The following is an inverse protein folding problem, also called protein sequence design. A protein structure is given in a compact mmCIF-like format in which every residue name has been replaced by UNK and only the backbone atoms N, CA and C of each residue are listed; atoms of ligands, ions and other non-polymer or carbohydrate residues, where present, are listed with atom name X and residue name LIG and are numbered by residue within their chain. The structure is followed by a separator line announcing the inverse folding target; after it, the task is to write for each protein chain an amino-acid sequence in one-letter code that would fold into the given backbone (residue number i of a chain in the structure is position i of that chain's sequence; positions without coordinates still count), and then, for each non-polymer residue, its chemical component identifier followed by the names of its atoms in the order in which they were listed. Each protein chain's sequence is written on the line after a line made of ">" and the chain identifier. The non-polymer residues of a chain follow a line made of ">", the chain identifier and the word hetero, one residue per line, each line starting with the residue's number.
data_IF_006964581926
#
_entry.id   IF_006964581926
#
_cell.length_a   1.000
_cell.length_b   1.000
_cell.length_c   1.000
_cell.angle_alpha   90.00
_cell.angle_beta   90.00
_cell.angle_gamma   90.00
#
_symmetry.space_group_name_H-M   'P 1'
#
loop_
_entity.id
_entity.type
_entity.pdbx_description
1 polymer ?
#
# COMPACT_ATOMS: atom_id res chain seq x y z
N UNK A 1 22.80 7.20 12.15
CA UNK A 1 21.74 8.52 11.82
C UNK A 1 20.84 8.69 12.46
N UNK A 2 20.67 9.86 12.70
CA UNK A 2 19.14 10.21 13.72
C UNK A 2 18.00 11.09 13.07
N UNK A 3 17.02 9.98 12.46
CA UNK A 3 15.97 10.96 11.82
C UNK A 3 14.87 10.95 12.13
N UNK A 4 14.17 12.08 12.07
CA UNK A 4 12.69 12.33 12.29
C UNK A 4 11.64 12.23 11.53
N UNK A 5 11.11 11.12 11.79
CA UNK A 5 9.65 10.74 10.92
C UNK A 5 8.61 11.74 11.33
N UNK A 6 8.03 12.80 10.30
CA UNK A 6 7.40 14.16 10.35
C UNK A 6 6.02 14.29 9.65
N UNK A 7 5.19 14.83 10.49
CA UNK A 7 3.89 14.70 9.59
C UNK A 7 2.35 14.71 10.60
N UNK A 8 1.08 14.46 9.38
CA UNK A 8 0.02 14.24 10.13
C UNK A 8 -0.49 13.12 9.46
N UNK A 9 0.31 11.77 9.59
CA UNK A 9 0.26 10.43 9.17
C UNK A 9 -0.59 9.60 10.10
N UNK A 10 -1.64 8.46 9.63
CA UNK A 10 -1.69 7.59 11.03
C UNK A 10 -1.61 6.00 10.55
N UNK A 11 -0.73 5.69 11.40
CA UNK A 11 0.37 4.64 11.11
C UNK A 11 -0.59 3.00 11.14
N UNK A 12 -1.87 3.38 12.03
CA UNK A 12 -2.77 2.31 11.97
C UNK A 12 -3.51 1.97 10.55
N UNK A 13 -3.81 3.06 9.84
CA UNK A 13 -4.59 3.22 8.80
C UNK A 13 -3.55 2.81 7.49
N UNK A 14 -2.30 3.38 7.50
CA UNK A 14 -1.35 3.24 6.14
C UNK A 14 -0.24 2.85 7.53
N UNK A 15 -0.03 1.29 6.61
CA UNK A 15 0.72 -0.24 7.00
C UNK A 15 2.16 0.36 6.67
N UNK A 16 2.02 1.09 5.10
CA UNK A 16 4.13 1.50 4.61
C UNK A 16 4.40 1.91 5.24
N UNK A 17 3.94 3.07 6.39
CA UNK A 17 4.82 4.33 7.40
C UNK A 17 5.23 3.31 8.47
N UNK A 18 4.57 2.60 8.75
CA UNK A 18 5.32 1.51 9.98
C UNK A 18 6.42 0.63 9.63
N UNK A 19 6.50 0.26 8.38
CA UNK A 19 7.43 -0.73 7.63
C UNK A 19 8.48 0.44 7.12
N UNK A 20 8.39 1.70 6.79
CA UNK A 20 9.53 2.14 7.02
C UNK A 20 10.26 3.04 8.38
N UNK A 21 9.54 2.80 9.21
CA UNK A 21 9.93 3.53 10.65
C UNK A 21 10.61 2.14 11.03
N UNK A 22 10.48 1.11 11.19
CA UNK A 22 10.52 0.17 11.32
C UNK A 22 11.93 -0.82 10.91
N UNK A 23 11.87 -0.55 9.31
CA UNK A 23 13.11 -1.12 9.09
C UNK A 23 14.36 0.35 9.13
N UNK A 24 13.88 1.82 9.45
CA UNK A 24 15.10 2.18 9.71
C UNK A 24 15.54 1.74 11.31
N UNK A 25 14.24 1.53 12.50
CA UNK A 25 15.26 1.09 13.65
C UNK A 25 15.92 -0.27 13.79
N UNK A 26 15.27 -1.53 12.61
CA UNK A 26 15.63 -2.67 12.43
C UNK A 26 17.48 -2.35 11.96
N UNK A 27 17.54 -1.55 11.10
CA UNK A 27 18.74 -1.31 10.33
C UNK A 27 19.69 -0.30 11.37
N UNK A 28 19.66 -0.12 12.55
CA UNK A 28 20.44 0.46 13.71
C UNK A 28 20.32 2.20 13.83
N UNK A 29 19.26 2.66 12.66
CA UNK A 29 18.86 3.65 12.71
C UNK A 29 18.40 4.73 13.90
N UNK A 30 18.38 5.52 15.20
CA UNK A 30 17.71 6.43 16.05
C UNK A 30 16.33 7.05 15.15
N UNK A 31 15.07 6.59 15.61
CA UNK A 31 14.30 7.61 14.81
C UNK A 31 13.08 8.10 15.35
N UNK A 32 13.00 9.41 15.67
CA UNK A 32 12.44 10.23 16.47
C UNK A 32 11.05 10.67 15.94
N UNK A 33 9.54 10.24 16.47
CA UNK A 33 8.68 10.41 15.60
C UNK A 33 8.01 11.65 16.21
N UNK A 34 7.59 13.05 15.40
CA UNK A 34 6.76 14.05 15.60
C UNK A 34 5.52 14.04 14.67
N UNK A 35 4.47 13.25 15.58
CA UNK A 35 3.30 12.95 14.60
C UNK A 35 2.65 13.23 15.29
N UNK A 36 1.38 13.99 14.65
CA UNK A 36 -0.04 14.46 15.02
C UNK A 36 -1.35 14.04 14.25
N UNK A 37 -1.96 12.74 14.07
CA UNK A 37 -2.83 12.47 13.18
C UNK A 37 -4.24 13.50 12.78
N UNK A 38 -4.09 13.68 11.18
CA UNK A 38 -5.24 14.42 11.37
C UNK A 38 -6.03 13.48 11.26
N UNK A 39 -7.23 14.09 12.13
CA UNK A 39 -8.80 13.11 12.12
C UNK A 39 -9.41 13.22 10.94
N UNK A 40 -8.52 13.26 9.90
CA UNK A 40 -9.43 12.60 8.54
C UNK A 40 -9.07 11.65 7.69
N UNK A 41 -9.91 10.49 7.35
CA UNK A 41 -9.45 9.85 6.32
C UNK A 41 -8.97 10.31 4.70
N UNK A 42 -8.90 9.07 3.96
CA UNK A 42 -8.99 9.53 2.55
C UNK A 42 -10.23 9.49 2.29
N UNK A 43 -11.67 9.30 2.29
CA UNK A 43 -12.48 8.99 2.50
C UNK A 43 -12.99 10.54 2.49
N UNK A 44 -12.70 11.28 3.62
CA UNK A 44 -13.00 12.32 4.25
C UNK A 44 -12.54 13.50 3.69
N UNK A 45 -10.86 13.52 2.95
CA UNK A 45 -10.42 14.32 2.09
C UNK A 45 -10.62 14.18 0.84
N UNK A 46 -11.21 13.05 0.46
CA UNK A 46 -11.93 13.32 -1.15
C UNK A 46 -13.62 14.18 -0.98
N UNK A 47 -13.92 14.22 0.32
CA UNK A 47 -15.68 14.34 0.98
C UNK A 47 -15.13 15.87 0.55
N UNK A 48 -14.48 16.26 1.36
CA UNK A 48 -13.86 17.66 0.94
C UNK A 48 -13.63 18.13 -0.31
N UNK A 49 -13.18 18.03 -1.46
CA UNK A 49 -12.81 18.18 -2.62
C UNK A 49 -14.39 18.16 -3.36
N UNK A 50 -15.40 17.27 -2.92
CA UNK A 50 -16.79 17.57 -3.10
C UNK A 50 -17.32 18.93 -2.69
N UNK A 51 -17.16 19.38 -1.40
CA UNK A 51 -17.69 20.23 -0.16
C UNK A 51 -16.62 21.70 -0.39
N UNK A 52 -16.44 22.23 -0.94
CA UNK A 52 -15.46 23.28 -0.93
C UNK A 52 -15.60 24.06 0.22
N UNK A 53 -17.24 24.41 0.64
CA UNK A 53 -16.98 24.85 2.37
C UNK A 53 -16.39 24.13 3.34
N UNK A 54 -16.55 23.39 3.23
CA UNK A 54 -15.27 22.57 4.53
C UNK A 54 -13.75 22.92 4.37
N UNK A 55 -13.89 23.05 3.34
CA UNK A 55 -11.58 23.48 3.30
C UNK A 55 -11.39 24.31 4.76
N UNK A 56 -12.39 25.65 5.57
CA UNK A 56 -12.16 26.37 6.12
C UNK A 56 -11.88 25.25 7.43
N UNK A 57 -12.77 24.38 7.93
CA UNK A 57 -12.31 23.04 8.75
C UNK A 57 -10.92 22.61 8.84
N UNK A 58 -10.88 21.93 7.42
CA UNK A 58 -9.61 21.51 7.04
C UNK A 58 -8.68 22.45 7.36
N UNK A 59 -8.50 23.96 7.16
CA UNK A 59 -7.17 24.43 7.39
C UNK A 59 -7.02 24.47 9.25
N UNK A 60 -7.92 24.91 9.74
CA UNK A 60 -8.43 24.86 11.00
C UNK A 60 -7.50 23.74 11.63
N UNK A 61 -8.14 22.28 11.33
CA UNK A 61 -7.72 21.14 11.59
C UNK A 61 -5.83 20.80 11.26
N UNK A 62 -5.63 20.84 10.26
CA UNK A 62 -4.25 21.40 9.74
C UNK A 62 -3.60 22.29 10.16
N UNK A 63 -3.76 23.28 10.63
CA UNK A 63 -2.87 24.46 11.74
C UNK A 63 -2.73 24.11 12.90
N UNK A 64 -4.07 23.20 13.36
CA UNK A 64 -3.68 22.87 14.92
C UNK A 64 -2.94 21.65 14.71
N UNK A 65 -2.79 20.55 14.16
CA UNK A 65 -1.88 19.87 13.82
C UNK A 65 -0.06 20.02 13.77
N UNK A 66 -0.15 21.20 12.96
CA UNK A 66 1.08 21.72 12.25
C UNK A 66 1.82 23.03 13.83
N UNK A 67 0.67 23.17 14.27
CA UNK A 67 1.15 23.48 15.83
C UNK A 67 2.00 23.22 16.78
N UNK A 68 1.61 21.57 16.63
CA UNK A 68 2.18 20.70 17.89
C UNK A 68 3.19 19.92 17.10
N UNK A 69 3.38 19.76 15.44
CA UNK A 69 4.63 19.27 14.61
C UNK A 69 5.67 20.23 15.24
N UNK A 70 5.55 21.28 14.94
CA UNK A 70 6.08 22.84 15.44
C UNK A 70 7.18 22.49 16.67
N UNK A 71 6.22 22.49 17.64
CA UNK A 71 6.98 22.24 19.18
C UNK A 71 7.74 20.86 19.21
N UNK A 72 6.85 19.84 18.37
CA UNK A 72 7.56 18.77 18.35
C UNK A 72 9.65 19.04 18.06
N UNK A 73 8.96 19.51 16.69
CA UNK A 73 10.04 19.62 15.68
C UNK A 73 11.16 20.76 16.72
N UNK A 74 11.01 20.99 17.67
CA UNK A 74 11.81 22.43 18.24
C UNK A 74 12.25 21.73 19.26
N UNK A 75 11.56 20.44 19.91
CA UNK A 75 11.86 19.43 21.35
C UNK A 75 13.00 18.63 20.44
N UNK A 76 12.82 18.15 19.52
CA UNK A 76 13.30 17.16 18.91
C UNK A 76 14.82 17.45 18.34
N UNK A 77 14.91 18.82 17.62
CA UNK A 77 16.53 19.65 17.84
C UNK A 77 16.82 19.78 19.16
N UNK A 78 16.22 20.00 19.84
CA UNK A 78 17.07 20.69 21.34
C UNK A 78 17.77 19.35 21.78
N UNK A 79 17.08 18.66 21.77
CA UNK A 79 17.64 16.80 22.51
C UNK A 79 18.85 16.63 21.17
N UNK A 80 19.05 16.80 19.78
CA UNK A 80 20.07 16.52 19.09
C UNK A 80 19.71 16.96 17.47
N UNK A 81 21.13 16.97 17.36
CA UNK A 81 21.01 17.16 15.81
C UNK A 81 20.56 15.68 14.62
N UNK A 82 19.17 16.14 13.35
CA UNK A 82 18.22 15.64 12.72
C UNK A 82 19.40 15.86 11.61
N UNK A 83 19.77 14.25 11.74
CA UNK A 83 20.42 13.99 10.30
C UNK A 83 19.40 13.90 8.87
N UNK A 84 18.16 13.57 9.08
CA UNK A 84 17.00 13.53 7.99
C UNK A 84 15.76 13.53 8.47
N UNK A 85 14.98 13.94 7.47
CA UNK A 85 13.34 14.35 7.87
C UNK A 85 12.60 13.15 6.86
N UNK A 86 11.77 12.37 7.74
CA UNK A 86 10.91 11.47 6.69
C UNK A 86 9.02 12.01 6.86
N UNK A 87 9.02 12.53 5.88
CA UNK A 87 7.56 12.91 5.58
C UNK A 87 6.77 11.70 5.43
N UNK A 88 5.79 11.45 6.25
CA UNK A 88 4.86 10.50 5.82
C UNK A 88 4.17 9.97 4.92
N UNK A 89 3.45 9.13 4.76
CA UNK A 89 1.97 9.15 3.59
C UNK A 89 1.10 10.29 3.92
N UNK A 90 0.67 11.00 2.91
CA UNK A 90 -0.62 11.93 2.13
C UNK A 90 0.25 13.42 2.68
N UNK A 91 1.89 13.48 3.35
CA UNK A 91 2.65 14.69 3.27
C UNK A 91 2.69 15.73 2.30
N UNK A 92 1.55 15.50 1.88
CA UNK A 92 1.56 17.04 0.39
C UNK A 92 2.00 18.28 1.07
N UNK A 93 1.58 18.53 2.67
CA UNK A 93 1.57 19.91 3.13
C UNK A 93 2.41 19.92 4.29
N UNK A 94 2.76 18.91 4.80
CA UNK A 94 3.46 18.35 5.86
C UNK A 94 5.03 18.70 5.39
N UNK A 95 5.69 18.09 3.93
CA UNK A 95 6.85 18.23 3.21
C UNK A 95 7.19 19.78 3.35
N UNK A 96 6.31 20.50 3.42
CA UNK A 96 6.19 22.15 2.96
C UNK A 96 6.85 23.04 4.41
N UNK A 97 5.91 22.11 4.97
CA UNK A 97 6.59 22.70 6.54
C UNK A 97 7.86 22.04 7.36
N UNK A 98 8.26 20.67 7.12
CA UNK A 98 9.19 20.20 7.25
C UNK A 98 10.54 21.01 6.11
N UNK A 99 10.91 20.93 4.87
CA UNK A 99 11.17 22.30 4.53
C UNK A 99 11.61 23.35 4.77
N UNK A 100 10.51 24.12 5.38
CA UNK A 100 10.66 25.40 6.23
C UNK A 100 11.51 25.35 7.73
N UNK A 101 11.13 24.42 8.18
CA UNK A 101 11.67 24.22 9.54
C UNK A 101 13.01 23.45 9.81
N UNK A 102 13.51 22.77 8.39
CA UNK A 102 14.57 21.82 8.43
C UNK A 102 15.46 22.50 6.43
N UNK A 103 15.92 23.27 6.76
CA UNK A 103 16.10 23.95 5.68
C UNK A 103 17.59 23.23 4.83
N UNK A 104 18.39 22.52 5.80
CA UNK A 104 19.77 22.52 5.81
C UNK A 104 20.06 20.52 5.90
N UNK A 105 18.96 20.12 6.66
CA UNK A 105 18.82 18.84 6.54
C UNK A 105 17.50 17.70 5.28
N UNK A 106 18.72 16.60 5.13
CA UNK A 106 18.02 15.93 4.10
C UNK A 106 16.42 15.66 4.01
N UNK A 107 15.19 15.94 3.28
CA UNK A 107 13.98 15.50 3.08
C UNK A 107 13.61 14.13 2.23
N UNK A 108 13.14 13.47 3.06
CA UNK A 108 12.54 12.31 2.11
C UNK A 108 10.82 12.33 2.37
N UNK A 109 10.15 12.36 1.28
CA UNK A 109 8.79 12.35 0.75
C UNK A 109 8.14 11.28 0.66
N UNK A 110 7.69 10.03 1.34
CA UNK A 110 6.77 9.34 1.14
C UNK A 110 6.37 9.66 -0.21
N UNK A 111 5.98 9.61 -1.60
CA UNK A 111 4.94 10.02 -2.27
C UNK A 111 4.37 8.35 -3.22
N UNK A 112 3.85 8.06 -2.09
CA UNK A 112 3.07 6.67 -2.88
C UNK A 112 1.77 6.88 -3.67
N UNK A 113 1.22 8.16 -3.61
CA UNK A 113 -0.01 8.48 -4.40
C UNK A 113 -0.20 9.71 -4.69
N UNK A 114 -0.32 10.17 -6.03
CA UNK A 114 -0.73 11.93 -6.48
C UNK A 114 -1.95 12.21 -5.74
N UNK A 115 -2.08 13.13 -5.54
CA UNK A 115 -3.42 13.99 -5.31
C UNK A 115 -4.26 14.26 -6.52
N UNK A 116 -3.77 14.20 -7.90
CA UNK A 116 -3.95 14.72 -8.97
C UNK A 116 -4.48 13.23 -9.35
N UNK A 117 -3.78 12.24 -9.49
CA UNK A 117 -3.79 10.45 -9.65
C UNK A 117 -5.05 10.22 -8.99
N UNK A 118 -5.11 10.58 -7.48
CA UNK A 118 -6.21 9.89 -6.81
C UNK A 118 -7.55 10.29 -6.97
N UNK A 119 -7.31 12.26 -7.20
CA UNK A 119 -8.93 12.22 -7.62
C UNK A 119 -9.30 12.20 -9.38
N UNK A 120 -8.25 11.53 -10.15
CA UNK A 120 -9.15 11.05 -11.46
C UNK A 120 -9.23 9.88 -11.15
N UNK A 121 -8.64 8.83 -10.74
CA UNK A 121 -9.04 7.51 -10.61
C UNK A 121 -10.52 7.28 -9.67
N UNK A 122 -10.88 8.62 -8.54
CA UNK A 122 -12.29 8.36 -8.15
C UNK A 122 -13.28 9.28 -9.05
N UNK A 123 -13.19 9.78 -10.24
CA UNK A 123 -14.16 10.57 -11.03
C UNK A 123 -14.07 11.96 -10.43
N UNK A 124 -13.38 12.49 -9.35
CA UNK A 124 -13.45 13.94 -8.95
C UNK A 124 -13.09 14.91 -9.71
N UNK A 125 -11.97 14.65 -10.61
CA UNK A 125 -11.68 15.89 -11.60
C UNK A 125 -11.72 15.01 -12.70
N UNK A 126 -12.44 15.83 -13.83
CA UNK A 126 -12.21 16.07 -15.13
C UNK A 126 -10.68 15.99 -15.76
N UNK A 127 -10.25 15.44 -16.76
CA UNK A 127 -8.60 15.47 -17.18
C UNK A 127 -8.21 16.73 -17.66
N UNK A 128 -8.83 18.10 -17.58
CA UNK A 128 -8.48 19.76 -18.08
C UNK A 128 -9.17 20.67 -16.77
N UNK A 129 -9.89 20.29 -15.92
CA UNK A 129 -10.46 21.24 -15.13
C UNK A 129 -9.31 21.92 -13.70
N UNK A 130 -9.92 23.03 -13.26
CA UNK A 130 -9.27 23.73 -12.76
C UNK A 130 -8.55 23.50 -11.21
N UNK A 131 -9.67 22.16 -10.71
CA UNK A 131 -9.25 21.28 -9.70
C UNK A 131 -7.95 20.53 -10.00
N UNK A 132 -8.02 20.04 -11.50
CA UNK A 132 -7.07 19.00 -11.70
C UNK A 132 -5.51 19.57 -11.68
N UNK A 133 -5.59 21.00 -12.40
CA UNK A 133 -4.85 21.91 -12.13
C UNK A 133 -3.62 22.25 -10.87
N UNK A 134 -4.93 22.82 -9.55
CA UNK A 134 -4.64 22.81 -8.25
C UNK A 134 -3.54 21.73 -8.02
N UNK A 135 -4.70 20.03 -7.73
CA UNK A 135 -3.85 18.93 -7.41
C UNK A 135 -2.43 18.59 -7.91
N UNK A 136 -2.22 18.84 -9.58
CA UNK A 136 -1.10 18.92 -9.92
C UNK A 136 0.06 19.85 -9.53
N UNK A 137 -0.34 21.05 -9.21
CA UNK A 137 0.52 21.86 -8.51
C UNK A 137 0.81 21.65 -7.33
N UNK A 138 -0.31 21.29 -6.69
CA UNK A 138 0.21 20.36 -5.30
C UNK A 138 1.34 19.90 -4.88
N UNK A 139 0.78 18.73 -5.67
CA UNK A 139 1.89 17.67 -6.06
C UNK A 139 3.42 18.17 -6.50
N UNK A 140 3.19 19.16 -7.38
CA UNK A 140 4.64 19.50 -8.14
C UNK A 140 5.25 20.39 -6.51
N UNK A 141 4.42 20.87 -5.79
CA UNK A 141 5.38 21.78 -4.60
C UNK A 141 5.62 20.97 -3.70
N UNK A 142 4.87 19.78 -3.39
CA UNK A 142 5.36 18.93 -2.48
C UNK A 142 6.81 18.43 -2.65
N UNK A 143 6.36 17.92 -4.29
CA UNK A 143 7.90 16.59 -4.43
C UNK A 143 9.25 17.95 -5.18
N UNK A 144 8.86 19.40 -4.97
CA UNK A 144 9.45 19.97 -5.03
C UNK A 144 10.33 20.65 -3.86
N UNK A 145 9.60 20.20 -2.56
CA UNK A 145 9.79 20.30 -1.06
C UNK A 145 11.02 19.38 -0.30
N UNK A 146 11.44 18.33 -1.32
CA UNK A 146 12.21 16.94 -0.87
C UNK A 146 13.39 16.84 -1.42
N UNK A 147 14.12 16.26 -0.63
CA UNK A 147 15.29 15.90 -1.53
C UNK A 147 15.25 14.74 -2.13
N UNK A 148 14.67 14.09 -1.65
CA UNK A 148 14.47 12.35 -2.09
C UNK A 148 13.31 11.92 -1.91
N UNK A 149 12.51 11.29 -2.88
CA UNK A 149 11.08 10.94 -3.03
C UNK A 149 11.21 9.19 -3.07
N UNK A 150 10.17 9.06 -2.55
CA UNK A 150 10.11 7.38 -2.02
C UNK A 150 8.65 7.47 -3.08
N UNK A 151 8.74 6.25 -4.19
CA UNK A 151 7.51 5.65 -4.56
C UNK A 151 7.43 3.90 -4.63
N UNK A 152 6.53 3.49 -4.86
CA UNK A 152 6.59 2.32 -4.87
C UNK A 152 6.62 1.46 -5.80
N UNK A 153 6.99 1.50 -6.74
CA UNK A 153 6.84 0.98 -8.44
C UNK A 153 7.97 1.87 -9.13
N UNK A 154 8.30 1.11 -10.38
CA UNK A 154 9.22 1.66 -11.30
C UNK A 154 8.46 2.14 -12.18
N UNK A 155 6.85 2.34 -12.62
CA UNK A 155 5.78 3.04 -13.23
C UNK A 155 5.65 3.93 -12.60
N UNK A 156 5.30 4.24 -11.00
CA UNK A 156 5.21 5.30 -10.74
C UNK A 156 6.34 6.64 -10.29
N UNK A 157 7.57 5.85 -10.74
CA UNK A 157 8.85 6.54 -10.98
C UNK A 157 8.88 7.31 -12.23
N UNK A 158 8.66 5.95 -13.24
CA UNK A 158 8.80 6.70 -14.19
C UNK A 158 7.81 7.99 -14.69
N UNK A 159 6.36 8.10 -13.95
CA UNK A 159 5.54 8.99 -14.17
C UNK A 159 5.86 10.09 -13.38
N UNK A 160 7.12 10.49 -12.64
CA UNK A 160 7.28 11.99 -11.86
C UNK A 160 7.89 12.76 -13.05
N UNK A 161 7.55 13.72 -12.67
CA UNK A 161 8.48 14.98 -13.44
C UNK A 161 9.96 14.43 -14.04
N UNK A 162 10.68 14.33 -14.82
CA UNK A 162 12.03 14.32 -15.46
C UNK A 162 12.83 15.07 -14.40
N UNK A 163 12.52 15.99 -13.93
CA UNK A 163 13.14 16.64 -13.03
C UNK A 163 13.24 16.53 -11.39
N UNK A 164 12.62 15.42 -11.17
CA UNK A 164 12.24 14.80 -9.58
C UNK A 164 12.91 13.28 -10.17
N UNK A 165 12.84 12.22 -11.03
CA UNK A 165 13.23 11.14 -10.94
C UNK A 165 14.52 10.43 -10.86
N UNK A 166 15.73 11.75 -10.83
CA UNK A 166 16.74 11.43 -10.47
C UNK A 166 17.30 10.92 -8.20
N UNK A 167 16.12 12.24 -8.09
CA UNK A 167 16.15 11.88 -6.58
C UNK A 167 15.04 10.94 -6.17
N UNK A 168 14.53 10.16 -6.73
CA UNK A 168 13.50 9.32 -6.60
C UNK A 168 13.92 7.97 -6.38
N UNK A 169 13.65 7.16 -5.60
CA UNK A 169 13.60 5.84 -5.09
C UNK A 169 12.57 4.66 -4.87
N UNK A 170 12.37 3.74 -5.45
CA UNK A 170 11.60 3.07 -5.50
C UNK A 170 12.06 2.07 -4.60
N UNK A 171 10.89 2.14 -3.71
CA UNK A 171 10.55 1.64 -1.99
C UNK A 171 9.09 0.36 -2.22
N UNK A 172 9.66 -0.92 -2.38
CA UNK A 172 7.98 -1.55 -2.27
C UNK A 172 7.29 -1.21 -0.91
N UNK A 173 5.87 -1.48 -0.65
CA UNK A 173 5.10 -1.18 0.81
C UNK A 173 5.80 -2.03 1.32
N UNK A 174 5.76 -3.61 1.38
CA UNK A 174 6.08 -4.48 2.49
C UNK A 174 5.44 -4.76 3.02
N UNK A 175 5.57 -5.67 4.15
CA UNK A 175 4.97 -6.16 5.03
C UNK A 175 5.86 -6.12 6.46
N UNK A 176 5.09 -5.92 7.66
CA UNK A 176 5.70 -5.60 9.02
C UNK A 176 5.77 -6.89 9.57
N UNK A 177 6.68 -7.39 10.74
CA UNK A 177 7.12 -8.07 11.40
C UNK A 177 5.81 -8.95 11.64
N UNK A 178 4.81 -8.65 12.85
CA UNK A 178 3.89 -9.70 12.95
C UNK A 178 3.24 -10.62 11.64
N UNK A 179 3.19 -10.25 10.26
CA UNK A 179 3.46 -11.06 9.13
C UNK A 179 4.10 -12.05 8.70
N UNK A 180 5.50 -11.71 9.44
CA UNK A 180 6.27 -13.24 9.03
C UNK A 180 6.07 -14.16 10.32
N UNK A 181 5.50 -13.42 11.27
CA UNK A 181 5.85 -14.30 12.67
C UNK A 181 4.48 -15.78 12.22
N UNK A 182 3.61 -15.23 11.47
CA UNK A 182 2.48 -15.82 11.32
C UNK A 182 2.72 -17.31 10.04
N UNK A 183 3.74 -17.04 9.50
CA UNK A 183 3.83 -18.15 8.73
C UNK A 183 3.69 -19.58 9.26
N UNK A 184 3.03 -20.42 8.53
CA UNK A 184 2.70 -22.20 8.36
C UNK A 184 3.31 -22.40 7.36
N UNK A 185 4.77 -23.59 7.40
CA UNK A 185 5.15 -24.38 6.11
C UNK A 185 4.33 -25.53 6.26
N UNK A 186 3.07 -25.71 6.11
CA UNK A 186 2.16 -26.55 5.68
C UNK A 186 0.81 -26.32 5.46
N UNK A 187 -0.21 -26.27 3.99
CA UNK A 187 -1.21 -26.42 4.09
C UNK A 187 -2.12 -26.15 5.22
N UNK A 188 -3.17 -25.43 5.54
CA UNK A 188 -3.93 -25.50 6.80
C UNK A 188 -4.87 -27.30 6.85
N UNK A 189 -5.34 -27.13 5.49
CA UNK A 189 -6.23 -28.94 5.15
C UNK A 189 -6.01 -29.32 4.05
N UNK A 190 -5.74 -30.89 4.08
CA UNK A 190 -5.71 -31.62 2.76
C UNK A 190 -6.26 -31.65 1.61
N UNK A 191 -7.58 -31.42 2.41
CA UNK A 191 -8.83 -31.96 1.85
C UNK A 191 -9.65 -30.29 0.94
N UNK A 192 -9.24 -29.10 1.62
CA UNK A 192 -9.68 -28.33 1.07
C UNK A 192 -8.54 -26.93 0.65
N UNK A 193 -8.56 -25.89 -0.55
CA UNK A 193 -8.36 -24.98 -0.78
C UNK A 193 -9.03 -23.59 0.14
N UNK A 194 -8.28 -23.37 1.17
CA UNK A 194 -8.89 -22.21 1.57
C UNK A 194 -7.88 -20.68 1.10
N UNK A 195 -9.34 -20.05 0.55
CA UNK A 195 -8.46 -18.67 -0.24
C UNK A 195 -9.25 -17.50 0.80
N UNK A 196 -8.10 -16.62 0.79
CA UNK A 196 -8.83 -15.15 1.27
C UNK A 196 -8.44 -13.84 0.30
N UNK A 197 -9.70 -13.15 0.27
CA UNK A 197 -9.27 -11.61 -0.44
C UNK A 197 -9.50 -10.42 0.81
N UNK A 198 -8.87 -10.00 1.77
CA UNK A 198 -8.98 -8.63 2.16
C UNK A 198 -9.11 -7.19 1.17
N UNK A 199 -9.71 -6.36 1.67
CA UNK A 199 -9.72 -5.05 1.09
C UNK A 199 -10.67 -4.32 0.59
N UNK A 200 -10.34 -3.09 0.63
CA UNK A 200 -11.53 -2.22 -0.03
C UNK A 200 -12.55 -2.88 -1.33
N UNK A 201 -13.71 -3.19 -1.27
CA UNK A 201 -14.62 -3.40 -2.72
C UNK A 201 -14.85 -1.90 -3.24
N UNK A 202 -13.44 -2.40 -4.55
CA UNK A 202 -13.66 -0.98 -5.18
C UNK A 202 -13.29 -1.14 -7.25
N UNK A 203 -12.78 -0.36 -7.98
CA UNK A 203 -13.09 -1.02 -9.16
C UNK A 203 -11.21 -1.27 -9.78
N UNK A 204 -11.07 -0.97 -8.35
CA UNK A 204 -9.12 -1.07 -8.66
C UNK A 204 -9.22 -2.37 -8.23
N UNK A 205 -9.99 -3.05 -7.21
CA UNK A 205 -9.65 -4.47 -6.75
C UNK A 205 -10.16 -5.46 -7.63
N UNK A 206 -11.17 -4.68 -9.11
CA UNK A 206 -11.99 -5.81 -9.91
C UNK A 206 -12.46 -6.77 -8.99
N UNK A 207 -13.37 -6.07 -8.18
CA UNK A 207 -14.22 -6.86 -7.62
C UNK A 207 -15.71 -8.05 -8.11
N UNK A 208 -16.09 -7.01 -8.80
CA UNK A 208 -16.79 -8.09 -9.94
C UNK A 208 -15.89 -8.66 -10.72
N UNK A 209 -15.25 -9.07 -11.03
CA UNK A 209 -14.48 -10.25 -11.93
C UNK A 209 -14.19 -11.42 -10.56
N UNK A 210 -13.97 -11.17 -9.79
CA UNK A 210 -14.27 -12.10 -8.02
C UNK A 210 -15.04 -12.26 -8.03
N UNK A 211 -16.38 -11.88 -8.00
CA UNK A 211 -18.13 -12.36 -8.05
C UNK A 211 -18.24 -13.08 -9.29
N UNK A 212 -17.66 -12.97 -10.04
CA UNK A 212 -18.12 -13.65 -11.31
C UNK A 212 -17.28 -15.01 -11.67
N UNK A 213 -15.93 -14.82 -11.07
CA UNK A 213 -14.87 -15.85 -10.56
C UNK A 213 -15.58 -17.01 -9.25
N UNK A 214 -16.28 -16.60 -8.44
CA UNK A 214 -16.91 -17.34 -7.58
C UNK A 214 -18.33 -17.57 -8.00
N UNK A 215 -19.01 -17.47 -8.88
CA UNK A 215 -19.68 -18.17 -9.26
C UNK A 215 -19.46 -19.26 -9.90
N UNK A 216 -18.64 -19.57 -10.55
CA UNK A 216 -17.80 -20.44 -11.81
C UNK A 216 -17.20 -21.59 -10.53
N UNK A 217 -17.24 -20.98 -9.89
CA UNK A 217 -16.70 -21.93 -8.59
C UNK A 217 -17.12 -22.61 -7.59
N UNK A 218 -19.40 -22.33 -7.87
CA UNK A 218 -19.84 -22.91 -7.06
C UNK A 218 -20.41 -24.42 -7.12
N UNK A 219 -19.52 -24.79 -7.36
CA UNK A 219 -20.02 -26.15 -7.98
C UNK A 219 -18.83 -27.08 -7.38
N UNK A 220 -17.77 -26.75 -7.32
CA UNK A 220 -16.70 -27.04 -6.08
C UNK A 220 -16.51 -26.79 -4.90
N UNK A 221 -16.65 -27.45 -3.76
CA UNK A 221 -17.32 -27.54 -2.29
C UNK A 221 -15.42 -27.68 -2.33
N UNK A 222 -14.15 -27.76 -2.31
CA UNK A 222 -12.71 -28.10 -2.24
C UNK A 222 -12.82 -26.29 -1.97
N UNK A 223 -13.11 -25.54 -2.89
CA UNK A 223 -12.39 -24.14 -2.84
C UNK A 223 -13.69 -23.64 -1.82
N UNK A 224 -12.42 -23.14 -0.69
CA UNK A 224 -13.87 -22.44 0.49
C UNK A 224 -13.03 -20.87 0.37
N UNK A 225 -13.90 -19.31 0.16
CA UNK A 225 -13.49 -18.47 0.31
C UNK A 225 -14.10 -17.29 1.28
N UNK A 226 -12.85 -16.65 1.38
CA UNK A 226 -13.28 -15.69 2.72
C UNK A 226 -13.36 -14.28 2.11
N UNK A 227 -14.42 -13.43 1.96
CA UNK A 227 -13.69 -11.99 1.47
C UNK A 227 -14.45 -11.29 2.59
N UNK A 228 -13.48 -10.60 3.06
CA UNK A 228 -12.99 -9.42 3.96
C UNK A 228 -12.73 -8.01 3.47
N UNK A 229 -14.07 -7.42 3.83
CA UNK A 229 -13.64 -5.83 3.77
C UNK A 229 -15.29 -5.27 3.27
N UNK A 230 -15.17 -4.03 3.37
CA UNK A 230 -16.45 -3.31 2.17
C UNK A 230 -16.14 -2.48 1.31
N UNK A 231 -16.78 -1.99 0.59
CA UNK A 231 -16.82 -0.53 -0.35
C UNK A 231 -17.82 -0.67 -1.43
N UNK A 232 -17.45 -0.10 -2.36
CA UNK A 232 -19.04 0.59 -3.41
C UNK A 232 -19.21 -0.38 -4.23
N UNK A 233 -18.18 -1.54 -4.22
CA UNK A 233 -18.61 -2.64 -5.00
C UNK A 233 -19.29 -3.60 -4.48
N UNK A 234 -19.11 -3.55 -3.15
CA UNK A 234 -19.77 -4.75 -2.23
C UNK A 234 -20.74 -5.91 -2.89
N UNK A 235 -21.56 -4.80 -3.07
CA UNK A 235 -23.23 -5.33 -3.23
C UNK A 235 -23.05 -6.00 -4.46
N UNK A 236 -22.60 -5.49 -5.85
CA UNK A 236 -22.21 -6.21 -6.88
C UNK A 236 -21.73 -7.17 -6.94
N UNK A 237 -20.60 -7.40 -6.43
CA UNK A 237 -19.31 -8.44 -6.36
C UNK A 237 -20.51 -9.56 -5.49
N UNK A 238 -21.05 -9.46 -4.44
CA UNK A 238 -21.94 -10.16 -3.32
C UNK A 238 -23.15 -10.81 -4.43
N UNK A 239 -23.87 -10.27 -5.19
CA UNK A 239 -24.53 -10.75 -5.96
C UNK A 239 -24.33 -11.23 -7.30
N UNK A 240 -23.17 -11.26 -7.36
CA UNK A 240 -22.51 -12.49 -8.87
C UNK A 240 -22.22 -13.04 -8.10
N UNK A 241 -21.73 -13.57 -7.26
CA UNK A 241 -21.35 -14.83 -6.30
C UNK A 241 -22.61 -15.62 -5.52
N UNK A 242 -23.61 -14.69 -5.11
CA UNK A 242 -24.75 -15.42 -4.68
C UNK A 242 -24.87 -16.88 -5.19
N UNK A 243 -24.81 -17.05 -6.04
CA UNK A 243 -25.32 -18.83 -6.18
C UNK A 243 -23.86 -19.48 -5.37
N UNK A 244 -22.91 -19.08 -4.89
CA UNK A 244 -21.49 -20.01 -4.38
C UNK A 244 -22.02 -19.89 -3.06
N UNK A 245 -22.05 -20.98 -2.11
CA UNK A 245 -21.93 -21.33 -0.74
C UNK A 245 -20.69 -21.72 -0.17
N UNK A 246 -20.28 -21.81 -0.73
CA UNK A 246 -18.52 -21.84 -0.18
C UNK A 246 -17.97 -20.62 0.23
N UNK A 247 -18.57 -19.38 -0.11
CA UNK A 247 -17.93 -17.92 0.10
C UNK A 247 -18.83 -17.54 1.91
N UNK A 248 -17.94 -17.26 2.07
CA UNK A 248 -17.68 -16.27 3.64
C UNK A 248 -17.51 -14.89 3.48
N UNK A 249 -18.59 -14.21 4.05
CA UNK A 249 -18.67 -12.66 3.66
C UNK A 249 -18.06 -12.03 5.22
N UNK A 250 -16.86 -11.63 5.42
CA UNK A 250 -17.15 -10.61 6.89
C UNK A 250 -16.20 -9.22 6.36
N UNK A 251 -17.23 -8.40 7.19
CA UNK A 251 -17.33 -7.03 7.33
C UNK A 251 -16.08 -6.40 7.31
N UNK A 252 -15.48 -6.79 8.58
CA UNK A 252 -14.00 -6.41 9.19
C UNK A 252 -13.08 -7.09 10.07
N UNK A 253 -11.93 -7.31 10.20
CA UNK A 253 -10.97 -8.10 10.98
C UNK A 253 -10.43 -7.18 11.51
N UNK A 254 -9.92 -6.82 12.45
CA UNK A 254 -8.97 -5.87 13.48
C UNK A 254 -7.47 -6.12 12.94
N UNK A 255 -7.30 -5.11 12.91
CA UNK A 255 -5.19 -4.75 12.28
C UNK A 255 -4.54 -6.14 12.50
N UNK A 256 -4.30 -6.17 14.19
CA UNK A 256 -3.85 -6.88 15.34
C UNK A 256 -3.81 -8.25 15.07
N UNK A 257 -5.33 -8.55 14.62
CA UNK A 257 -5.68 -10.21 14.27
C UNK A 257 -5.05 -10.51 12.89
N UNK A 258 -5.29 -9.65 12.25
CA UNK A 258 -5.27 -9.97 10.59
C UNK A 258 -4.15 -10.69 10.07
N UNK A 259 -2.76 -10.40 10.18
CA UNK A 259 -1.73 -11.42 9.99
C UNK A 259 -1.91 -12.80 10.41
N UNK A 260 -2.12 -13.53 11.46
CA UNK A 260 -2.82 -14.57 12.04
C UNK A 260 -4.15 -15.22 11.25
N UNK A 261 -5.26 -13.97 11.18
CA UNK A 261 -6.17 -14.55 10.05
C UNK A 261 -5.62 -15.15 8.49
N UNK A 262 -5.24 -14.26 7.99
CA UNK A 262 -4.68 -14.47 6.56
C UNK A 262 -3.78 -15.27 6.68
N UNK A 263 -3.10 -16.09 7.92
CA UNK A 263 -1.73 -17.15 7.28
C UNK A 263 -2.54 -18.45 7.93
N UNK A 264 -4.21 -18.25 8.06
CA UNK A 264 -4.83 -19.31 8.31
C UNK A 264 -5.52 -19.89 7.11
N UNK A 265 -5.55 -18.80 5.72
CA UNK A 265 -5.90 -19.54 4.44
C UNK A 265 -4.74 -20.05 3.75
N UNK A 266 -4.50 -20.75 2.83
CA UNK A 266 -3.42 -21.09 1.69
C UNK A 266 -3.29 -20.00 0.58
N UNK A 267 -4.16 -19.23 -0.06
CA UNK A 267 -4.56 -18.40 -1.03
C UNK A 267 -4.72 -17.17 -0.58
N UNK A 268 -3.82 -15.77 -0.74
CA UNK A 268 -4.34 -14.85 -0.48
C UNK A 268 -4.15 -13.80 -2.30
N UNK A 269 -5.68 -13.33 -2.22
CA UNK A 269 -6.05 -12.78 -3.86
C UNK A 269 -5.76 -11.57 -3.89
N UNK A 270 -4.87 -11.23 -4.80
CA UNK A 270 -4.57 -9.16 -4.84
C UNK A 270 -5.50 -8.69 -5.07
N UNK A 271 -5.40 -7.85 -6.57
CA UNK A 271 -6.22 -7.21 -7.38
C UNK A 271 -6.37 -7.82 -8.89
N UNK A 272 -7.60 -7.91 -9.63
CA UNK A 272 -7.88 -8.10 -10.65
C UNK A 272 -8.63 -6.82 -11.67
N UNK A 273 -8.37 -5.77 -11.41
CA UNK A 273 -9.10 -4.69 -11.39
C UNK A 273 -8.05 -4.03 -13.17
N UNK A 274 -8.94 -3.37 -13.81
CA UNK A 274 -8.10 -2.84 -15.09
C UNK A 274 -8.08 -1.59 -15.50
N UNK A 275 -8.87 -0.78 -14.52
CA UNK A 275 -8.09 0.76 -14.45
C UNK A 275 -6.71 0.85 -14.62
N UNK A 276 -6.09 2.13 -15.46
CA UNK A 276 -5.12 2.31 -15.42
C UNK A 276 -4.52 2.66 -14.32
N UNK A 277 -5.08 2.88 -13.04
CA UNK A 277 -4.14 2.66 -11.59
C UNK A 277 -4.07 1.15 -11.34
N UNK A 278 -4.96 0.61 -11.03
CA UNK A 278 -4.77 -0.96 -11.53
C UNK A 278 -3.71 -1.74 -12.00
N UNK A 279 -3.35 -1.16 -12.88
CA UNK A 279 -2.30 -1.89 -13.91
C UNK A 279 -0.74 -0.95 -13.43
N UNK A 280 -0.71 0.06 -12.67
CA UNK A 280 0.58 0.23 -11.99
C UNK A 280 0.52 0.58 -10.45
N UNK A 281 0.45 -0.52 -9.48
CA UNK A 281 0.44 -0.48 -8.62
C UNK A 281 0.67 -2.10 -7.84
N UNK A 282 1.45 -2.25 -7.01
CA UNK A 282 1.10 -3.76 -6.09
C UNK A 282 0.84 -3.36 -4.78
N UNK A 283 -0.52 -4.07 -4.59
CA UNK A 283 -1.42 -3.43 -3.33
C UNK A 283 -0.80 -4.47 -2.35
N UNK A 284 -1.23 -3.44 -0.98
CA UNK A 284 -0.31 -4.14 0.36
C UNK A 284 -0.87 -5.46 0.47
N UNK A 285 -1.98 -6.03 0.19
CA UNK A 285 -2.13 -7.23 0.57
C UNK A 285 -1.51 -8.41 -0.35
N UNK A 286 -0.35 -8.23 -1.23
CA UNK A 286 0.43 -8.88 -1.64
C UNK A 286 1.55 -9.42 -1.13
N UNK A 287 2.28 -8.17 -0.58
CA UNK A 287 3.06 -8.07 -0.10
C UNK A 287 3.02 -9.28 1.52
N UNK A 288 1.82 -9.12 1.90
CA UNK A 288 1.04 -9.52 3.41
C UNK A 288 0.94 -10.60 3.71
N UNK A 289 0.06 -11.31 2.13
CA UNK A 289 0.10 -12.42 1.45
C UNK A 289 1.31 -13.50 1.86
N UNK A 290 2.02 -12.88 1.05
CA UNK A 290 3.42 -13.29 0.48
C UNK A 290 4.47 -13.55 1.83
N UNK A 291 3.93 -12.87 2.87
CA UNK A 291 5.06 -12.77 4.23
C UNK A 291 4.05 -14.00 5.17
N UNK A 292 2.63 -13.89 5.10
CA UNK A 292 1.80 -14.69 5.93
C UNK A 292 1.97 -16.48 5.70
N UNK A 293 2.47 -16.07 4.46
CA UNK A 293 2.71 -17.70 3.69
C UNK A 293 1.97 -18.55 2.79
N UNK A 294 1.01 -17.21 2.07
CA UNK A 294 0.26 -17.74 1.03
C UNK A 294 0.78 -18.03 -0.50
N UNK A 295 0.26 -18.57 -0.85
CA UNK A 295 0.78 -18.45 -2.46
C UNK A 295 -0.25 -17.04 -2.89
N UNK A 296 0.56 -16.16 -3.06
CA UNK A 296 -0.66 -14.80 -3.74
C UNK A 296 -0.85 -15.12 -5.37
N UNK A 297 -2.26 -14.87 -5.56
CA UNK A 297 -3.00 -15.03 -6.88
C UNK A 297 -3.30 -13.79 -7.27
N UNK A 298 -2.78 -12.92 -8.47
CA UNK A 298 -2.88 -11.93 -8.80
C UNK A 298 -2.94 -11.66 -10.11
N UNK A 299 -3.22 -10.75 -10.74
CA UNK A 299 -3.21 -9.78 -11.97
C UNK A 299 -1.70 -9.75 -12.44
N UNK A 300 -1.70 -10.57 -13.93
CA UNK A 300 -0.37 -10.08 -14.86
C UNK A 300 -0.12 -9.17 -14.87
N UNK A 301 0.49 -8.02 -14.32
CA UNK A 301 0.89 -6.81 -14.48
C UNK A 301 2.49 -6.30 -14.49
N UNK A 302 2.76 -5.13 -15.01
CA UNK A 302 4.26 -5.08 -15.15
C UNK A 302 5.20 -4.78 -13.82
N UNK A 303 4.71 -4.18 -12.80
CA UNK A 303 4.64 -3.66 -11.56
C UNK A 303 5.04 -5.23 -10.82
N UNK A 304 3.72 -6.22 -11.08
CA UNK A 304 3.31 -6.85 -9.80
C UNK A 304 4.33 -8.12 -10.21
N UNK A 305 4.43 -8.45 -11.67
CA UNK A 305 6.02 -9.06 -12.67
C UNK A 305 7.09 -8.88 -11.84
N UNK A 306 7.63 -7.58 -11.90
CA UNK A 306 8.46 -6.75 -11.38
C UNK A 306 8.69 -7.37 -9.79
N UNK A 307 7.72 -7.09 -8.92
CA UNK A 307 8.29 -7.52 -7.56
C UNK A 307 7.91 -8.70 -7.17
N UNK A 308 6.98 -9.23 -7.73
CA UNK A 308 7.32 -10.88 -7.17
C UNK A 308 7.46 -12.13 -8.07
N UNK A 309 8.17 -11.75 -9.18
CA UNK A 309 8.90 -12.32 -10.01
C UNK A 309 7.96 -13.84 -10.44
N UNK A 310 8.45 -14.93 -10.68
CA UNK A 310 7.63 -16.35 -10.51
C UNK A 310 7.12 -16.57 -9.56
N UNK A 311 6.79 -15.97 -8.46
CA UNK A 311 6.62 -16.91 -7.00
C UNK A 311 5.51 -16.52 -7.33
N UNK A 312 4.55 -15.43 -7.46
CA UNK A 312 3.12 -15.71 -7.23
C UNK A 312 2.45 -16.52 -8.91
N UNK A 313 1.08 -16.98 -8.75
CA UNK A 313 0.42 -17.32 -9.56
C UNK A 313 -0.30 -16.13 -10.28
N UNK A 314 0.02 -15.32 -11.82
CA UNK A 314 -0.79 -14.56 -12.40
C UNK A 314 -1.52 -15.21 -13.42
N UNK A 315 -2.74 -14.25 -13.32
CA UNK A 315 -3.79 -14.27 -14.32
C UNK A 315 -4.06 -13.12 -15.16
N UNK A 316 -5.15 -13.12 -16.37
CA UNK A 316 -5.09 -11.78 -17.24
C UNK A 316 -5.98 -10.65 -16.11
N UNK A 317 -5.85 -9.96 -16.21
CA UNK A 317 -6.48 -8.61 -15.85
C UNK A 317 -7.89 -8.90 -16.07
N UNK A 318 -9.10 -8.27 -15.20
CA UNK A 318 -10.76 -8.47 -15.53
C UNK A 318 -10.90 -10.23 -15.97
N UNK A 319 -9.84 -11.08 -16.30
CA UNK A 319 -10.68 -12.31 -16.53
C UNK A 319 -10.78 -13.21 -15.40
N UNK A 320 -12.05 -13.00 -14.88
CA UNK A 320 -12.83 -14.42 -14.18
C UNK A 320 -13.07 -15.56 -14.39
N UNK A 321 -12.54 -15.93 -15.81
CA UNK A 321 -12.71 -17.33 -15.78
C UNK A 321 -11.35 -17.81 -15.71
N UNK A 322 -10.07 -17.56 -16.12
CA UNK A 322 -8.62 -17.60 -15.73
C UNK A 322 -8.65 -17.69 -14.10
N UNK A 323 -8.79 -17.12 -13.85
CA UNK A 323 -8.89 -16.67 -12.16
C UNK A 323 -9.67 -18.16 -11.43
N UNK A 324 -10.56 -18.32 -11.91
CA UNK A 324 -11.47 -19.41 -11.12
C UNK A 324 -10.67 -20.90 -11.70
N UNK A 325 -9.98 -20.89 -12.64
CA UNK A 325 -9.36 -21.87 -13.43
C UNK A 325 -7.72 -22.44 -12.61
N UNK A 326 -7.37 -20.87 -12.31
CA UNK A 326 -6.24 -21.16 -11.56
C UNK A 326 -6.46 -21.83 -9.77
N UNK A 327 -7.30 -21.23 -9.71
CA UNK A 327 -7.76 -21.54 -8.40
C UNK A 327 -7.88 -23.30 -8.44
N UNK A 328 -9.02 -23.62 -9.36
CA UNK A 328 -9.19 -25.30 -9.40
C UNK A 328 -7.99 -25.77 -9.54
N UNK A 329 -6.31 -25.71 -10.23
CA UNK A 329 -5.24 -26.02 -10.87
C UNK A 329 -4.59 -25.68 -9.22
N UNK A 330 -4.57 -24.88 -8.39
CA UNK A 330 -4.23 -24.81 -6.98
C UNK A 330 -4.45 -26.23 -6.08
N UNK A 331 -6.11 -26.36 -6.24
CA UNK A 331 -7.01 -27.42 -5.93
C UNK A 331 -6.20 -28.34 -6.03
N UNK A 332 -6.31 -28.83 -7.12
CA UNK A 332 -5.89 -29.73 -8.04
C UNK A 332 -4.23 -30.40 -7.89
N UNK A 333 -3.53 -29.72 -7.73
CA UNK A 333 -2.10 -29.72 -7.72
C UNK A 333 -1.70 -28.95 -6.15
N UNK A 334 -1.91 -29.89 -5.36
CA UNK A 334 -1.48 -29.32 -3.78
C UNK A 334 0.74 -29.36 -3.64
N UNK A 335 1.09 -29.92 -4.56
CA UNK A 335 2.67 -29.83 -4.68
C UNK A 335 3.04 -28.34 -5.16
N UNK A 336 1.95 -27.93 -6.10
CA UNK A 336 2.12 -26.47 -6.80
C UNK A 336 1.77 -25.62 -6.07
N UNK A 337 0.92 -25.43 -4.80
CA UNK A 337 0.06 -24.54 -4.30
C UNK A 337 1.27 -24.53 -3.16
N UNK A 338 1.93 -25.51 -2.84
CA UNK A 338 3.40 -25.65 -1.52
C UNK A 338 3.79 -24.81 -1.80
N UNK A 339 4.98 -24.84 -3.30
CA UNK A 339 5.79 -24.63 -3.93
C UNK A 339 5.47 -23.13 -4.28
N UNK A 340 4.27 -22.43 -4.11
CA UNK A 340 3.85 -21.17 -4.43
C UNK A 340 3.84 -20.56 -3.05
N UNK A 341 3.81 -21.17 -2.28
CA UNK A 341 3.72 -20.70 -0.83
C UNK A 341 5.03 -20.63 -0.24
N UNK A 342 5.36 -21.49 -0.56
CA UNK A 342 7.39 -21.71 0.25
C UNK A 342 8.05 -20.09 -0.49
N UNK A 343 8.05 -20.10 -1.86
CA UNK A 343 8.62 -19.56 -2.75
C UNK A 343 8.40 -18.04 -2.37
N UNK A 344 6.58 -17.65 -2.33
CA UNK A 344 6.29 -16.61 -2.10
C UNK A 344 6.80 -15.93 -0.47
N UNK A 345 6.80 -16.45 0.42
CA UNK A 345 7.67 -16.30 1.51
C UNK A 345 8.74 -15.81 1.58
N UNK A 346 9.59 -16.76 0.75
CA UNK A 346 11.41 -17.24 0.60
C UNK A 346 11.65 -15.63 0.19
N UNK A 347 10.91 -15.06 -1.26
CA UNK A 347 10.48 -13.60 -1.66
C UNK A 347 10.13 -12.46 -0.73
N UNK A 348 9.46 -12.95 0.25
CA UNK A 348 8.86 -11.98 1.44
C UNK A 348 9.98 -11.90 1.84
N UNK A 349 10.54 -12.53 2.60
CA UNK A 349 12.26 -12.61 3.49
C UNK A 349 13.51 -11.73 3.23
N UNK A 350 13.31 -11.73 1.65
CA UNK A 350 13.96 -11.34 0.92
C UNK A 350 13.78 -9.23 0.53
N UNK A 351 12.83 -9.31 0.19
CA UNK A 351 12.28 -7.87 -0.06
C UNK A 351 11.66 -7.42 0.64
N UNK A 352 10.62 -8.15 1.20
CA UNK A 352 9.63 -7.20 1.45
C UNK A 352 9.25 -6.87 3.11
N UNK A 353 10.72 -7.41 4.05
CA UNK A 353 11.09 -7.07 5.47
C UNK A 353 11.22 -5.50 5.35
N UNK A 354 10.91 -5.40 6.46
CA UNK A 354 11.14 -3.92 6.70
C UNK A 354 12.66 -3.66 6.62
N UNK A 355 13.23 -3.96 6.84
CA UNK A 355 15.02 -3.83 6.63
C UNK A 355 15.49 -3.91 5.11
N UNK A 356 14.86 -5.04 4.29
CA UNK A 356 14.90 -4.68 2.51
C UNK A 356 14.21 -3.42 1.99
N UNK A 357 12.68 -3.04 2.63
CA UNK A 357 12.33 -1.74 2.04
C UNK A 357 13.26 -0.66 2.01
N UNK A 358 13.84 -0.45 3.23
CA UNK A 358 14.27 1.00 3.34
C UNK A 358 15.84 0.96 2.77
N UNK A 359 16.50 -0.34 2.46
CA UNK A 359 17.77 -0.27 2.41
C UNK A 359 18.26 0.41 1.14
N UNK A 360 17.26 0.70 0.15
CA UNK A 360 17.76 1.38 -1.14
C UNK A 360 17.44 3.21 -0.90
N UNK A 361 16.96 3.27 0.36
CA UNK A 361 16.55 5.01 0.53
C UNK A 361 17.73 5.35 1.51
N UNK A 362 18.18 3.94 2.40
CA UNK A 362 19.61 4.20 3.72
C UNK A 362 20.85 4.33 2.47
N UNK A 363 20.96 3.91 1.45
CA UNK A 363 21.90 3.99 0.64
C UNK A 363 21.80 5.36 0.00
N UNK A 364 20.94 5.78 -0.47
CA UNK A 364 20.51 6.50 -1.02
C UNK A 364 20.95 8.53 0.01
N UNK A 365 20.26 8.01 0.95
CA UNK A 365 20.35 9.51 1.72
C UNK A 365 22.06 9.11 2.16
N UNK A 366 22.48 8.09 2.01
CA UNK A 366 23.74 8.17 2.62
C UNK A 366 24.89 8.93 1.80
N UNK A 367 24.94 8.37 0.36
CA UNK A 367 25.53 9.49 -0.68
C UNK A 367 25.53 11.19 -0.87
N UNK A 368 26.42 11.67 -1.02
CA UNK A 368 26.52 13.34 -1.21
C UNK A 368 25.61 13.17 -1.95
N UNK A 369 24.39 14.53 -1.61
CA UNK A 369 23.52 14.94 -2.67
C UNK A 369 24.25 15.36 -3.89
N UNK A 370 23.35 14.80 -5.00
CA UNK A 370 24.16 15.94 -6.13
C UNK A 370 24.00 17.10 -6.39
N UNK A 371 24.71 18.32 -6.17
CA UNK A 371 25.17 19.70 -6.25
C UNK A 371 23.44 20.19 -7.29
N UNK A 372 23.11 21.33 -6.42
CA UNK A 372 22.10 21.74 -6.81
C UNK A 372 22.57 23.05 -8.09
#
# INVERSE_FOLDING_TARGET
>A
MRWLAFGTYDVQRHPRVAVLLDGLRESGEEVVEVNDPLPLDTAGRVQMLRQPWRLPILAWQLGRCWSRLISGARKARRSGDVDAVLVGYLGHFDVRLARFLFRKTPIVLDHLVSAAGTATDRGLAGSGGFKQKLLRWIDRKALGSADVVLVDTPEHLDALPADVQPRAVVTPVGATKPWFEQYRAEASTPEQLRVVFVGLFTPLHGTAYLGDALAELADDPRIVVTMVGKGQDHADCKERAAANPNVTWVDWVRGEELPAFVAGHDVSLGIFGTTAKAQNVVPTKVYQGAAAGCAVLTSDTPPQRAMLGDTAVFVPPGDASALAAALRTLADDRDLLERHRRQAHERALEHFTAVGVVAGLLDRVRQPAPAR
#
